data_IF_819299845610
#
_entry.id   IF_819299845610
#
_cell.length_a   1.000
_cell.length_b   1.000
_cell.length_c   1.000
_cell.angle_alpha   90.00
_cell.angle_beta   90.00
_cell.angle_gamma   90.00
#
_symmetry.space_group_name_H-M   'P 1'
#
loop_
_entity.id
_entity.type
_entity.pdbx_description
1 polymer ?
#
# COMPACT_ATOMS: atom_id res chain seq x y z
N UNK A 1 64.34 1.03 -46.48
CA UNK A 1 63.22 0.73 -45.30
C UNK A 1 62.83 1.92 -44.87
N UNK A 2 61.76 2.09 -45.50
CA UNK A 2 60.65 3.46 -44.87
C UNK A 2 58.98 2.73 -45.58
N UNK A 3 58.08 3.03 -44.18
CA UNK A 3 57.00 3.94 -44.54
C UNK A 3 56.68 4.20 -43.44
N UNK A 4 56.59 5.53 -42.83
CA UNK A 4 55.40 6.72 -42.94
C UNK A 4 54.22 6.28 -41.74
N UNK A 5 53.71 7.56 -41.74
CA UNK A 5 52.34 7.69 -40.95
C UNK A 5 52.17 7.76 -39.79
N UNK A 6 51.70 9.11 -39.29
CA UNK A 6 51.44 8.90 -38.12
C UNK A 6 49.98 8.70 -37.70
N UNK A 7 50.02 7.72 -36.32
CA UNK A 7 48.48 7.65 -35.75
C UNK A 7 48.33 8.37 -35.08
N UNK A 8 47.14 9.24 -34.67
CA UNK A 8 46.61 9.57 -33.77
C UNK A 8 46.17 8.44 -33.19
N UNK A 9 46.98 8.64 -32.03
CA UNK A 9 46.18 7.52 -30.80
C UNK A 9 45.01 7.89 -30.00
N UNK A 10 44.14 7.57 -29.85
CA UNK A 10 42.58 7.32 -29.84
C UNK A 10 42.59 7.48 -28.56
N UNK A 11 42.74 8.64 -27.51
CA UNK A 11 42.53 8.61 -26.06
C UNK A 11 41.91 7.49 -25.49
N UNK A 12 42.05 6.81 -24.79
CA UNK A 12 41.68 5.14 -24.54
C UNK A 12 40.31 5.68 -23.66
N UNK A 13 39.25 4.87 -23.87
CA UNK A 13 38.02 5.15 -23.95
C UNK A 13 37.03 4.92 -22.11
N UNK A 14 37.12 5.65 -21.48
CA UNK A 14 36.23 5.63 -20.71
C UNK A 14 37.27 5.01 -19.18
N UNK A 15 37.88 5.76 -18.29
CA UNK A 15 38.23 5.62 -17.28
C UNK A 15 37.03 4.69 -16.39
N UNK A 16 37.26 3.65 -16.25
CA UNK A 16 35.65 2.86 -15.53
C UNK A 16 35.11 3.48 -14.68
N UNK A 17 33.83 4.72 -14.72
CA UNK A 17 33.93 5.50 -13.80
C UNK A 17 32.66 4.52 -13.09
N UNK A 18 33.25 4.48 -11.67
CA UNK A 18 32.77 3.27 -10.92
C UNK A 18 31.64 2.71 -11.00
N UNK A 19 31.54 1.61 -10.95
CA UNK A 19 29.74 0.39 -11.09
C UNK A 19 29.59 1.24 -9.45
N UNK A 20 28.22 2.29 -10.13
CA UNK A 20 27.75 2.49 -8.75
C UNK A 20 26.99 1.42 -8.64
N UNK A 21 27.05 0.70 -7.32
CA UNK A 21 26.90 -0.28 -6.83
C UNK A 21 25.17 0.35 -6.56
N UNK A 22 23.94 -0.65 -7.22
CA UNK A 22 22.86 -0.03 -7.31
C UNK A 22 22.12 0.90 -6.27
N UNK A 23 22.05 2.11 -6.53
CA UNK A 23 21.59 3.01 -5.44
C UNK A 23 20.45 2.66 -4.78
N UNK A 24 20.89 2.26 -3.19
CA UNK A 24 20.46 1.72 -2.01
C UNK A 24 19.11 2.30 -1.56
N UNK A 25 17.85 1.81 -2.19
CA UNK A 25 16.77 2.91 -2.13
C UNK A 25 16.71 3.36 -1.35
N UNK A 26 16.67 4.37 -0.45
CA UNK A 26 16.64 5.03 1.02
C UNK A 26 15.51 4.42 1.72
N UNK A 27 15.61 3.90 2.12
CA UNK A 27 14.19 2.31 3.43
C UNK A 27 13.29 3.69 3.26
N UNK A 28 12.14 3.41 2.41
CA UNK A 28 11.21 4.05 2.72
C UNK A 28 10.07 3.43 3.30
N UNK A 29 9.64 4.10 4.19
CA UNK A 29 8.83 4.04 5.48
C UNK A 29 7.61 3.24 4.64
N UNK A 30 7.49 1.98 5.27
CA UNK A 30 5.97 0.93 4.70
C UNK A 30 5.07 1.73 4.64
N UNK A 31 4.83 2.64 5.53
CA UNK A 31 3.14 3.54 5.52
C UNK A 31 3.14 4.76 4.85
N UNK A 32 4.33 5.38 4.05
CA UNK A 32 4.01 5.95 3.54
C UNK A 32 3.57 5.90 2.12
N UNK A 33 3.34 4.44 1.89
CA UNK A 33 2.65 4.10 0.70
C UNK A 33 1.14 3.42 1.02
N UNK A 34 0.76 3.39 2.48
CA UNK A 34 -0.97 3.31 2.79
C UNK A 34 -1.53 4.56 2.85
N UNK A 35 -2.75 4.12 2.91
CA UNK A 35 -3.65 5.64 2.87
C UNK A 35 -4.96 4.29 3.20
N UNK A 36 -5.22 4.98 4.47
CA UNK A 36 -6.43 5.13 5.58
C UNK A 36 -7.89 4.93 5.18
N UNK A 37 -8.44 3.89 5.40
CA UNK A 37 -9.87 4.09 5.04
C UNK A 37 -10.91 3.90 6.30
N UNK A 38 -11.96 4.60 6.18
CA UNK A 38 -12.82 4.36 7.46
C UNK A 38 -13.84 3.09 7.19
N UNK A 39 -13.68 2.22 8.24
CA UNK A 39 -14.46 0.82 8.30
C UNK A 39 -15.90 1.49 8.87
N UNK A 40 -17.16 1.81 7.82
CA UNK A 40 -18.30 1.70 8.27
C UNK A 40 -19.22 0.52 7.94
N UNK A 41 -19.90 0.22 8.90
CA UNK A 41 -20.81 -0.85 10.01
C UNK A 41 -22.21 -0.63 9.05
N UNK A 42 -22.88 -1.90 8.69
CA UNK A 42 -24.29 -1.35 7.92
C UNK A 42 -25.35 -0.36 8.69
N UNK A 43 -26.54 -0.34 8.51
CA UNK A 43 -27.25 0.49 9.03
C UNK A 43 -27.90 0.47 10.41
N UNK A 44 -28.08 -0.95 10.31
CA UNK A 44 -28.36 -2.32 11.52
C UNK A 44 -28.18 -1.44 12.57
N UNK A 45 -26.75 -0.93 12.74
CA UNK A 45 -25.98 -0.77 13.97
C UNK A 45 -26.00 0.45 14.58
N UNK A 46 -26.15 0.98 15.43
CA UNK A 46 -25.86 2.08 16.54
C UNK A 46 -24.79 2.65 15.85
N UNK A 47 -24.05 2.16 16.31
CA UNK A 47 -22.35 2.69 15.93
C UNK A 47 -21.99 2.38 14.69
N UNK A 48 -21.93 3.45 13.59
CA UNK A 48 -21.56 2.51 12.27
C UNK A 48 -19.85 2.96 12.41
N UNK A 49 -19.36 3.87 13.27
CA UNK A 49 -17.84 3.69 12.85
C UNK A 49 -17.54 2.46 13.55
N UNK A 50 -16.65 1.65 12.43
CA UNK A 50 -15.91 0.35 13.25
C UNK A 50 -14.64 0.31 13.70
N UNK A 51 -13.92 1.20 12.84
CA UNK A 51 -12.74 1.44 13.05
C UNK A 51 -11.88 2.18 11.84
N UNK A 52 -10.62 2.05 11.76
CA UNK A 52 -9.72 2.50 10.25
C UNK A 52 -8.82 1.26 10.22
N UNK A 53 -8.74 1.10 8.60
CA UNK A 53 -7.70 0.43 8.14
C UNK A 53 -6.94 0.82 7.54
N UNK A 54 -5.22 0.92 6.95
CA UNK A 54 -4.31 1.21 6.00
C UNK A 54 -4.58 -0.09 5.09
N UNK A 55 -4.21 0.57 3.57
CA UNK A 55 -4.56 -0.36 2.43
C UNK A 55 -3.40 0.18 1.36
N UNK A 56 -2.62 -0.17 0.81
CA UNK A 56 -1.66 0.11 0.01
C UNK A 56 -2.39 1.03 -1.12
N UNK A 57 -1.58 2.23 -1.11
CA UNK A 57 -2.05 2.86 -2.28
C UNK A 57 -1.97 2.43 -4.16
N UNK A 58 -3.22 2.74 -4.66
CA UNK A 58 -3.28 2.07 -6.10
C UNK A 58 -2.08 2.08 -6.81
N UNK A 59 -1.22 1.58 -7.38
CA UNK A 59 0.15 1.15 -8.27
C UNK A 59 -0.38 0.05 -8.87
N UNK A 60 -0.15 0.88 -10.04
CA UNK A 60 -0.35 0.00 -11.97
C UNK A 60 -1.68 -0.55 -11.94
N UNK A 61 -1.75 -1.90 -11.86
CA UNK A 61 -2.93 -2.77 -11.89
C UNK A 61 -3.30 -3.16 -10.81
N UNK A 62 -2.57 -2.67 -9.45
CA UNK A 62 -3.10 -2.97 -8.08
C UNK A 62 -4.50 -2.08 -8.02
N UNK A 63 -5.81 -2.07 -7.96
CA UNK A 63 -6.36 -1.32 -7.07
C UNK A 63 -6.51 -0.89 -6.03
N UNK A 64 -6.61 -0.20 -5.02
CA UNK A 64 -6.69 -0.10 -3.69
C UNK A 64 -8.01 -0.68 -3.09
N UNK A 65 -9.08 -0.43 -3.79
CA UNK A 65 -10.36 -0.72 -3.85
C UNK A 65 -10.56 -2.06 -4.04
N UNK A 66 -9.93 -2.76 -4.90
CA UNK A 66 -10.57 -4.24 -5.17
C UNK A 66 -9.81 -4.82 -4.21
N UNK A 67 -8.39 -4.38 -3.67
CA UNK A 67 -7.93 -5.19 -2.41
C UNK A 67 -8.45 -5.03 -0.82
N UNK A 68 -9.37 -4.18 -0.64
CA UNK A 68 -10.06 -3.63 0.26
C UNK A 68 -11.53 -4.54 0.32
N UNK A 69 -12.13 -4.67 -1.03
CA UNK A 69 -13.05 -5.76 -1.39
C UNK A 69 -12.57 -6.90 -0.62
N UNK A 70 -14.07 -7.72 -0.23
CA UNK A 70 -13.79 -9.52 0.42
C UNK A 70 -12.89 -9.32 2.04
N UNK A 71 -12.65 -8.34 2.38
CA UNK A 71 -12.25 -8.20 3.51
C UNK A 71 -13.05 -8.57 4.80
N UNK A 72 -12.61 -9.73 5.38
CA UNK A 72 -13.67 -10.21 6.56
C UNK A 72 -13.14 -8.98 7.94
N UNK A 73 -14.04 -8.17 8.07
CA UNK A 73 -13.35 -7.43 9.67
C UNK A 73 -14.02 -8.29 10.83
N UNK A 74 -14.01 -8.60 11.99
CA UNK A 74 -14.27 -9.01 12.92
C UNK A 74 -13.99 -7.81 14.44
N UNK A 75 -15.62 -8.14 14.74
CA UNK A 75 -15.87 -7.00 15.92
C UNK A 75 -17.19 -7.56 16.68
N UNK A 76 -16.69 -6.91 18.18
CA UNK A 76 -17.61 -7.05 18.79
C UNK A 76 -19.01 -6.25 18.82
N UNK A 77 -20.45 -7.22 19.54
CA UNK A 77 -21.75 -6.60 19.11
C UNK A 77 -21.54 -5.26 20.09
N UNK A 78 -20.42 -5.46 21.26
CA UNK A 78 -20.96 -4.16 22.15
C UNK A 78 -20.38 -2.94 21.08
N UNK A 79 -19.20 -3.30 20.96
CA UNK A 79 -18.79 -1.81 19.86
C UNK A 79 -19.90 -1.14 18.96
N UNK A 80 -20.36 -1.93 18.86
CA UNK A 80 -21.95 -1.84 17.78
C UNK A 80 -23.07 -1.28 17.88
N UNK A 81 -23.93 -1.70 18.89
CA UNK A 81 -24.30 -1.42 19.80
C UNK A 81 -24.55 -0.75 21.49
N UNK A 82 -23.62 -0.65 21.36
CA UNK A 82 -23.17 0.46 22.88
C UNK A 82 -23.48 -0.45 24.18
N UNK A 83 -23.74 -1.90 24.20
CA UNK A 83 -24.67 -2.44 25.14
C UNK A 83 -23.54 -3.73 25.26
N UNK A 84 -23.35 -2.99 26.63
CA UNK A 84 -22.38 -4.29 27.20
C UNK A 84 -22.45 -5.62 27.25
N UNK A 85 -24.01 -6.17 27.39
CA UNK A 85 -24.00 -7.42 27.33
C UNK A 85 -24.10 -8.45 26.68
N UNK A 86 -23.54 -7.63 25.41
CA UNK A 86 -23.68 -8.72 24.02
C UNK A 86 -21.82 -8.68 23.68
N UNK A 87 -20.79 -8.12 24.30
CA UNK A 87 -19.49 -7.70 23.99
C UNK A 87 -18.68 -9.21 23.61
N UNK A 88 -19.46 -9.99 24.20
CA UNK A 88 -18.61 -11.61 23.53
C UNK A 88 -18.88 -12.09 22.60
N UNK A 89 -20.06 -11.50 22.03
CA UNK A 89 -20.39 -12.08 20.54
C UNK A 89 -19.66 -11.06 19.61
N UNK A 90 -19.19 -11.92 18.48
CA UNK A 90 -18.05 -11.25 17.68
C UNK A 90 -18.97 -11.52 16.19
N UNK A 91 -19.24 -10.16 15.90
CA UNK A 91 -19.59 -10.26 13.84
C UNK A 91 -18.71 -10.12 13.33
N UNK A 92 -18.73 -10.67 11.88
CA UNK A 92 -17.85 -10.81 11.04
C UNK A 92 -18.78 -9.90 9.83
N UNK A 93 -18.30 -9.05 9.62
CA UNK A 93 -18.28 -8.23 8.20
C UNK A 93 -17.86 -7.95 7.05
N UNK A 94 -18.21 -7.99 5.85
CA UNK A 94 -17.72 -8.01 4.76
C UNK A 94 -17.60 -6.86 4.25
N UNK A 95 -16.38 -6.13 3.81
CA UNK A 95 -16.55 -4.82 2.78
C UNK A 95 -17.33 -5.35 1.27
N UNK A 96 -17.89 -4.99 0.55
CA UNK A 96 -18.79 -5.35 -0.28
C UNK A 96 -18.27 -4.08 -1.57
N UNK A 97 -18.40 -2.84 -1.13
CA UNK A 97 -18.09 -1.51 -1.75
C UNK A 97 -17.17 -0.56 -1.03
N UNK A 98 -16.43 0.08 -1.58
CA UNK A 98 -15.38 1.18 -1.10
C UNK A 98 -16.02 2.26 -1.77
N UNK A 99 -16.70 3.72 -1.05
CA UNK A 99 -17.21 4.75 -1.36
C UNK A 99 -16.17 5.93 -0.74
N UNK A 100 -15.31 6.14 -2.17
CA UNK A 100 -14.50 7.14 -1.49
C UNK A 100 -13.31 6.79 -0.52
N UNK A 101 -13.64 7.30 0.55
CA UNK A 101 -12.91 6.63 1.98
C UNK A 101 -13.15 5.80 2.97
N UNK A 102 -14.53 5.84 2.53
CA UNK A 102 -15.68 5.12 3.64
C UNK A 102 -15.81 3.47 3.01
N UNK A 103 -14.65 2.24 3.70
CA UNK A 103 -15.50 1.32 3.35
C UNK A 103 -16.70 0.31 3.72
N UNK A 104 -17.93 -0.26 3.22
CA UNK A 104 -19.00 0.03 3.41
C UNK A 104 -19.02 -1.77 2.94
#
# INVERSE_FOLDING_TARGET
FRPVLGGTMAIGKNKRLGKKKGSKKKPVDPFTRKEWYDIRAPALFTNRNAGKTPINKTAGQKIASEEMKDRVFEISLGDLNKTSDADYRKMRLICEEVQGKDAL
#
